data_IF_813061333457
#
_entry.id   IF_813061333457
#
_cell.length_a   1.000
_cell.length_b   1.000
_cell.length_c   1.000
_cell.angle_alpha   90.00
_cell.angle_beta   90.00
_cell.angle_gamma   90.00
#
_symmetry.space_group_name_H-M   'P 1'
#
loop_
_entity.id
_entity.type
_entity.pdbx_description
1 polymer ?
#
# COMPACT_ATOMS: atom_id res chain seq x y z
N UNK A 1 19.55 -1.75 -18.46
CA UNK A 1 18.87 -2.67 -18.27
C UNK A 1 17.95 -2.00 -17.67
N UNK A 2 16.63 -2.45 -18.00
CA UNK A 2 15.02 -1.96 -17.59
C UNK A 2 15.00 -1.85 -16.19
N UNK A 3 14.40 -0.94 -16.44
CA UNK A 3 13.92 -0.35 -14.70
C UNK A 3 12.29 -0.83 -14.78
N UNK A 4 11.97 -1.22 -13.75
CA UNK A 4 10.49 -1.53 -13.26
C UNK A 4 10.15 -0.54 -12.51
N UNK A 5 8.98 0.04 -12.66
CA UNK A 5 8.06 0.86 -11.26
C UNK A 5 7.08 -0.04 -11.16
N UNK A 6 6.54 0.36 -9.85
CA UNK A 6 5.06 -0.19 -8.93
C UNK A 6 4.34 1.18 -8.97
N UNK A 7 2.83 1.57 -9.96
CA UNK A 7 2.12 1.99 -9.24
C UNK A 7 1.03 1.53 -8.66
N UNK A 8 1.02 1.61 -7.23
CA UNK A 8 0.24 0.93 -6.56
C UNK A 8 -0.85 1.77 -5.28
N UNK A 9 -2.09 1.18 -5.00
CA UNK A 9 -2.28 1.51 -3.27
C UNK A 9 -1.36 0.98 -2.26
N UNK A 10 -0.88 1.97 -1.47
CA UNK A 10 -1.04 1.31 0.00
C UNK A 10 -1.68 0.16 0.64
N UNK A 11 -2.61 0.38 0.23
CA UNK A 11 -3.57 -0.85 0.60
C UNK A 11 -3.18 -2.12 0.33
N UNK A 12 -2.80 -2.14 -1.31
CA UNK A 12 -2.49 -2.98 -1.76
C UNK A 12 -1.14 -3.59 -1.60
N UNK A 13 -0.38 -3.31 -0.62
CA UNK A 13 1.37 -3.88 -0.31
C UNK A 13 1.57 -4.89 -0.08
N UNK A 14 0.33 -5.91 0.76
CA UNK A 14 0.78 -7.09 0.61
C UNK A 14 0.95 -7.69 -0.67
N UNK A 15 0.17 -7.61 -0.86
CA UNK A 15 0.20 -8.10 -2.94
C UNK A 15 1.17 -7.84 -3.97
N UNK A 16 1.53 -6.51 -3.41
CA UNK A 16 2.81 -6.10 -4.22
C UNK A 16 3.72 -6.57 -3.69
N UNK A 17 4.11 -6.85 -2.58
CA UNK A 17 5.39 -7.91 -1.98
C UNK A 17 5.54 -8.88 -2.08
N UNK A 18 4.20 -9.38 -2.65
CA UNK A 18 4.71 -10.72 -3.04
C UNK A 18 4.66 -11.14 -4.77
N UNK A 19 4.20 -10.09 -5.47
CA UNK A 19 4.36 -9.97 -7.19
C UNK A 19 6.37 -9.49 -6.70
N UNK A 20 6.59 -8.86 -5.88
CA UNK A 20 8.33 -8.28 -5.89
C UNK A 20 9.08 -9.68 -5.79
N UNK A 21 8.89 -10.70 -4.97
CA UNK A 21 9.24 -11.66 -4.72
C UNK A 21 9.14 -12.48 -5.96
N UNK A 22 8.38 -12.40 -6.49
CA UNK A 22 8.15 -13.80 -7.62
C UNK A 22 9.11 -12.78 -8.52
N UNK A 23 9.53 -11.38 -8.89
CA UNK A 23 10.32 -11.25 -9.54
C UNK A 23 11.57 -11.36 -9.40
N UNK A 24 11.74 -11.85 -8.22
CA UNK A 24 13.28 -11.96 -7.97
C UNK A 24 14.27 -13.02 -8.69
N UNK A 25 14.18 -13.66 -9.10
CA UNK A 25 14.89 -14.82 -10.30
C UNK A 25 15.02 -13.41 -11.47
N UNK A 26 14.41 -12.72 -12.13
CA UNK A 26 14.23 -11.64 -13.12
C UNK A 26 15.59 -10.81 -12.45
N UNK A 27 15.86 -9.98 -11.29
CA UNK A 27 16.35 -9.34 -10.73
C UNK A 27 17.95 -9.98 -10.52
N UNK A 28 17.81 -11.12 -10.13
CA UNK A 28 19.02 -11.83 -9.93
C UNK A 28 20.13 -12.36 -11.30
N UNK A 29 19.12 -12.71 -12.69
CA UNK A 29 19.38 -12.61 -14.07
C UNK A 29 20.05 -11.19 -14.30
N UNK A 30 19.62 -10.17 -13.48
CA UNK A 30 20.25 -9.00 -14.56
C UNK A 30 19.53 -8.52 -15.69
N UNK A 31 17.89 -9.39 -15.53
CA UNK A 31 16.39 -8.99 -17.04
C UNK A 31 16.06 -7.57 -16.12
N UNK A 32 15.77 -7.24 -14.86
CA UNK A 32 15.29 -6.38 -14.63
C UNK A 32 16.03 -5.42 -13.03
N UNK A 33 15.95 -3.80 -13.14
CA UNK A 33 16.06 -3.77 -11.98
C UNK A 33 14.29 -3.40 -11.53
N UNK A 34 13.96 -3.71 -10.36
CA UNK A 34 13.21 -3.16 -9.59
C UNK A 34 12.91 -1.77 -8.65
N UNK A 35 12.20 -0.43 -8.76
CA UNK A 35 12.29 0.33 -7.47
C UNK A 35 10.68 0.43 -7.31
N UNK A 36 10.54 0.91 -5.74
CA UNK A 36 9.36 1.68 -5.49
C UNK A 36 9.30 2.22 -4.67
N UNK A 37 8.25 3.21 -3.98
CA UNK A 37 8.39 3.84 -2.89
C UNK A 37 8.79 3.95 -1.62
N UNK A 38 8.70 2.44 -0.88
CA UNK A 38 9.65 2.30 0.25
C UNK A 38 11.55 2.19 0.05
N UNK A 39 11.77 2.19 -1.00
CA UNK A 39 13.29 2.93 -1.63
C UNK A 39 13.72 4.30 -1.24
N UNK A 40 12.49 5.13 -0.89
CA UNK A 40 12.71 6.95 -0.80
C UNK A 40 13.75 6.84 0.96
N UNK A 41 14.94 7.34 0.88
CA UNK A 41 15.74 8.14 1.70
C UNK A 41 14.64 8.56 2.85
N UNK A 42 14.81 8.23 4.11
CA UNK A 42 13.93 9.07 5.20
C UNK A 42 14.88 10.69 4.60
N UNK A 43 13.42 11.42 4.59
CA UNK A 43 14.09 13.17 4.33
C UNK A 43 13.70 13.44 2.72
N UNK A 44 13.54 12.34 2.15
CA UNK A 44 13.83 12.68 0.83
C UNK A 44 12.45 13.20 0.51
N UNK A 45 11.75 13.89 -0.66
CA UNK A 45 10.45 13.96 -1.12
C UNK A 45 9.75 13.05 -1.77
N UNK A 46 9.26 12.37 -1.31
CA UNK A 46 8.03 11.34 -1.79
C UNK A 46 7.60 10.85 -2.99
N UNK A 47 6.84 12.59 -3.20
CA UNK A 47 6.56 12.81 -4.49
C UNK A 47 7.37 12.95 -5.59
N UNK A 48 8.29 13.93 -5.30
CA UNK A 48 9.40 13.88 -6.12
C UNK A 48 10.34 12.69 -6.46
N UNK A 49 10.72 12.06 -6.03
CA UNK A 49 11.13 10.79 -5.89
C UNK A 49 9.87 9.36 -6.92
N UNK A 50 8.63 9.46 -6.67
CA UNK A 50 7.71 8.17 -7.76
C UNK A 50 7.81 9.46 -9.21
N UNK A 51 7.76 11.02 -8.85
CA UNK A 51 7.72 11.34 -10.35
C UNK A 51 8.80 10.89 -10.96
N UNK A 52 10.21 10.98 -10.23
CA UNK A 52 11.29 10.69 -10.99
C UNK A 52 11.26 9.33 -11.79
N UNK A 53 10.59 8.37 -10.84
CA UNK A 53 10.69 7.18 -11.79
C UNK A 53 9.89 6.76 -12.54
N UNK A 54 8.11 7.56 -12.93
CA UNK A 54 7.23 7.25 -13.74
C UNK A 54 7.88 8.24 -14.92
N UNK A 55 8.63 8.67 -14.67
CA UNK A 55 9.05 9.50 -16.42
C UNK A 55 10.32 8.70 -16.72
N UNK A 56 11.46 8.43 -15.82
CA UNK A 56 12.38 7.37 -16.05
C UNK A 56 12.39 5.74 -16.13
N UNK A 57 11.40 5.20 -15.69
CA UNK A 57 11.45 4.05 -15.67
C UNK A 57 10.77 3.36 -17.04
N UNK A 58 11.90 2.18 -17.83
CA UNK A 58 11.53 1.40 -18.77
C UNK A 58 9.89 0.83 -18.67
N UNK A 59 9.17 -0.06 -17.89
CA UNK A 59 8.61 -0.76 -17.39
C UNK A 59 7.79 -0.17 -16.16
N UNK A 60 6.07 0.07 -16.54
CA UNK A 60 5.29 0.87 -15.25
C UNK A 60 4.62 -0.73 -15.09
N UNK A 61 4.35 -0.89 -14.18
CA UNK A 61 3.34 -1.82 -13.34
C UNK A 61 2.10 -1.20 -12.88
N UNK A 62 0.98 -1.36 -13.20
CA UNK A 62 -0.16 -0.65 -12.38
C UNK A 62 -1.10 -1.51 -11.72
N UNK A 63 -0.44 -1.74 -10.48
CA UNK A 63 -1.63 -2.58 -9.51
C UNK A 63 -2.77 -2.08 -9.26
N UNK A 64 -3.97 -2.81 -10.28
CA UNK A 64 -5.42 -2.31 -10.31
C UNK A 64 -5.79 -2.81 -9.02
N UNK A 65 -6.91 -2.01 -8.48
CA UNK A 65 -7.75 -2.51 -7.67
C UNK A 65 -8.71 -1.29 -7.39
N UNK A 66 -10.09 -1.51 -6.91
CA UNK A 66 -10.72 -0.82 -6.37
C UNK A 66 -10.17 0.93 -5.60
N UNK A 67 -9.25 0.02 -4.74
CA UNK A 67 -8.47 1.50 -3.79
C UNK A 67 -7.41 2.29 -5.15
N UNK A 68 -6.65 1.49 -6.19
CA UNK A 68 -5.98 1.78 -6.86
C UNK A 68 -6.94 3.08 -7.68
N UNK A 69 -8.03 2.86 -8.25
CA UNK A 69 -9.09 3.40 -8.92
C UNK A 69 -9.32 4.53 -8.69
N UNK A 70 -9.73 4.32 -7.37
CA UNK A 70 -10.64 5.40 -6.23
C UNK A 70 -9.28 6.77 -5.59
N UNK A 71 -8.08 6.34 -5.94
CA UNK A 71 -7.02 7.37 -5.19
C UNK A 71 -6.73 8.47 -6.45
N UNK A 72 -7.29 9.74 -5.98
CA UNK A 72 -7.48 10.97 -6.75
C UNK A 72 -5.83 10.97 -6.79
N UNK A 73 -4.60 10.40 -6.71
CA UNK A 73 -3.25 10.85 -6.73
C UNK A 73 -2.99 9.77 -7.74
N UNK A 74 -2.84 8.61 -7.59
CA UNK A 74 -2.62 7.72 -8.03
C UNK A 74 -3.34 7.11 -9.77
N UNK A 75 -4.58 8.03 -9.73
CA UNK A 75 -5.34 7.68 -10.84
C UNK A 75 -4.93 8.66 -11.84
N UNK A 76 -5.23 10.21 -11.22
CA UNK A 76 -5.02 11.17 -12.21
C UNK A 76 -3.25 11.95 -12.54
N UNK A 77 -2.98 11.95 -11.96
CA UNK A 77 -1.40 12.17 -12.47
C UNK A 77 -0.73 11.30 -13.07
N UNK A 78 -0.13 10.32 -11.50
CA UNK A 78 0.49 9.44 -11.76
C UNK A 78 -0.08 8.58 -13.29
N UNK A 79 -0.80 7.87 -13.31
CA UNK A 79 -1.60 6.69 -14.76
C UNK A 79 -1.62 7.93 -16.02
N UNK A 80 -1.78 8.91 -15.92
CA UNK A 80 -1.66 9.61 -17.14
C UNK A 80 -0.77 9.42 -17.23
N UNK A 81 0.28 10.42 -16.90
CA UNK A 81 1.77 10.10 -17.46
C UNK A 81 2.20 8.86 -17.77
N UNK A 82 2.20 7.91 -16.67
CA UNK A 82 2.04 6.91 -17.33
C UNK A 82 1.60 6.20 -18.71
N UNK A 83 0.96 6.40 -18.99
CA UNK A 83 -0.10 6.12 -20.14
C UNK A 83 0.76 7.16 -21.68
N UNK A 84 0.70 8.48 -21.38
CA UNK A 84 1.23 9.42 -22.05
C UNK A 84 2.49 8.37 -22.84
N UNK A 85 3.86 8.20 -21.96
CA UNK A 85 5.00 7.54 -22.16
C UNK A 85 4.51 6.31 -23.18
N UNK A 86 3.26 5.32 -22.73
CA UNK A 86 3.55 4.17 -22.97
C UNK A 86 3.17 4.71 -24.69
N UNK A 87 1.92 5.75 -24.81
CA UNK A 87 1.66 5.91 -26.10
C UNK A 87 2.66 6.47 -27.34
N UNK A 88 3.87 7.11 -26.52
CA UNK A 88 4.71 7.57 -27.44
C UNK A 88 5.47 6.36 -27.80
N UNK A 89 5.75 5.07 -26.56
CA UNK A 89 6.33 3.55 -26.81
C UNK A 89 7.58 4.51 -25.98
N UNK A 90 7.73 5.18 -25.47
CA UNK A 90 9.08 5.60 -24.36
C UNK A 90 8.88 5.12 -23.11
N UNK A 91 7.87 4.09 -22.66
CA UNK A 91 7.52 3.06 -21.73
C UNK A 91 6.59 2.34 -22.11
N UNK A 92 6.44 0.58 -21.46
CA UNK A 92 5.59 -0.09 -21.54
C UNK A 92 4.98 -0.20 -20.17
N UNK A 93 3.40 0.17 -20.49
CA UNK A 93 2.45 0.26 -18.76
C UNK A 93 2.30 -1.57 -18.89
N UNK A 94 1.65 -1.95 -17.97
CA UNK A 94 1.42 -3.17 -18.18
C UNK A 94 0.30 -3.44 -16.80
N UNK A 95 -1.18 -3.28 -17.01
CA UNK A 95 -2.14 -3.24 -16.41
C UNK A 95 -1.95 -4.70 -15.17
N UNK A 96 -1.85 -4.62 -13.65
CA UNK A 96 -1.95 -5.84 -13.16
C UNK A 96 -3.40 -6.15 -12.42
N UNK A 97 -4.01 -6.86 -12.61
CA UNK A 97 -5.34 -6.59 -11.53
C UNK A 97 -5.08 -7.57 -10.69
N UNK A 98 -5.16 -6.76 -9.93
CA UNK A 98 -5.15 -7.40 -8.30
C UNK A 98 -6.31 -7.91 -7.28
N UNK A 99 -7.10 -7.03 -7.33
CA UNK A 99 -8.65 -7.13 -7.37
C UNK A 99 -9.56 -6.73 -8.11
N UNK A 100 -10.79 -7.35 -8.00
CA UNK A 100 -11.99 -7.53 -8.86
C UNK A 100 -12.49 -5.64 -8.68
N UNK A 101 -12.60 -5.09 -9.80
CA UNK A 101 -12.63 -3.92 -9.89
C UNK A 101 -13.04 -3.27 -11.15
N UNK A 102 -14.04 -2.08 -11.99
CA UNK A 102 -14.10 -1.98 -13.13
C UNK A 102 -13.26 -1.35 -13.74
N UNK A 103 -12.78 -1.69 -14.67
CA UNK A 103 -11.23 -1.30 -14.82
C UNK A 103 -10.75 -0.99 -16.21
N UNK A 104 -12.12 -1.43 -17.02
CA UNK A 104 -12.01 -1.35 -18.28
C UNK A 104 -12.40 -0.61 -18.72
N UNK A 105 -13.09 0.71 -18.27
CA UNK A 105 -13.03 2.06 -18.62
C UNK A 105 -12.11 2.82 -18.50
N UNK A 106 -11.09 2.27 -17.52
CA UNK A 106 -10.09 3.52 -17.49
C UNK A 106 -8.51 3.62 -18.54
N UNK A 107 -8.63 4.81 -18.61
CA UNK A 107 -7.31 4.65 -19.96
C UNK A 107 -6.55 3.80 -20.22
N UNK A 108 -5.74 2.67 -19.47
CA UNK A 108 -5.45 1.65 -19.87
C UNK A 108 -6.45 0.48 -19.63
N UNK A 109 -7.68 0.56 -19.65
CA UNK A 109 -8.40 -0.71 -20.43
C UNK A 109 -8.40 -1.28 -21.43
N UNK A 110 -7.47 -0.30 -22.27
CA UNK A 110 -7.11 -0.56 -23.95
C UNK A 110 -6.14 -1.35 -23.78
N UNK A 111 -5.15 -1.73 -22.97
CA UNK A 111 -4.02 -2.55 -22.59
C UNK A 111 -4.30 -4.20 -22.67
N UNK A 112 -3.40 -4.88 -22.85
CA UNK A 112 -3.14 -6.07 -22.66
C UNK A 112 -3.25 -6.60 -20.97
N UNK A 113 -4.14 -6.46 -20.02
CA UNK A 113 -3.95 -6.75 -18.52
C UNK A 113 -3.20 -8.37 -18.19
N UNK A 114 -2.43 -8.42 -17.27
CA UNK A 114 -2.21 -9.71 -16.39
C UNK A 114 -3.12 -9.58 -15.14
N UNK A 115 -3.54 -11.02 -14.58
CA UNK A 115 -3.04 -12.26 -14.91
C UNK A 115 -4.14 -12.05 -16.39
N UNK A 116 -3.87 -13.29 -17.00
CA UNK A 116 -4.55 -13.64 -18.73
C UNK A 116 -5.94 -13.32 -18.18
N UNK A 117 -6.61 -12.74 -19.20
CA UNK A 117 -8.04 -12.21 -19.15
C UNK A 117 -8.23 -11.09 -18.20
N UNK A 118 -7.63 -10.74 -17.45
CA UNK A 118 -7.41 -9.96 -16.52
C UNK A 118 -8.37 -9.59 -15.37
N UNK A 119 -8.14 -11.68 -15.15
CA UNK A 119 -8.79 -12.31 -13.58
C UNK A 119 -8.08 -11.67 -12.28
N UNK A 120 -8.77 -11.05 -11.84
CA UNK A 120 -7.98 -10.29 -10.26
C UNK A 120 -7.11 -11.97 -9.72
N UNK A 121 -6.31 -10.91 -9.15
CA UNK A 121 -5.23 -12.13 -8.59
C UNK A 121 -5.62 -12.90 -7.17
N UNK A 122 -6.83 -11.99 -6.38
CA UNK A 122 -7.25 -12.66 -5.44
C UNK A 122 -8.35 -13.85 -5.85
N UNK A 123 -9.16 -14.08 -6.95
CA UNK A 123 -9.34 -14.72 -7.07
C UNK A 123 -8.99 -15.72 -8.14
N UNK A 124 -7.72 -16.18 -7.88
CA UNK A 124 -6.71 -17.10 -8.61
C UNK A 124 -7.28 -18.80 -7.14
N UNK A 125 -7.26 -19.87 -7.63
CA UNK A 125 -6.83 -20.57 -7.28
C UNK A 125 -5.70 -20.62 -6.78
N UNK A 126 -4.54 -20.47 -7.27
CA UNK A 126 -3.47 -20.56 -6.67
C UNK A 126 -2.85 -19.28 -7.31
N UNK A 127 -2.69 -18.28 -6.20
CA UNK A 127 -2.26 -16.83 -6.50
C UNK A 127 -0.73 -17.31 -7.26
N UNK A 128 -0.25 -17.97 -6.49
CA UNK A 128 1.25 -17.77 -7.01
C UNK A 128 1.31 -18.55 -8.38
N UNK A 129 0.84 -18.86 -9.18
CA UNK A 129 0.44 -18.87 -10.77
C UNK A 129 -0.16 -17.59 -11.29
N UNK A 130 -0.70 -17.14 -10.54
CA UNK A 130 -0.96 -16.05 -11.17
C UNK A 130 0.20 -15.02 -11.02
N UNK A 131 0.72 -15.02 -9.74
CA UNK A 131 2.26 -13.58 -9.86
C UNK A 131 2.94 -14.63 -11.04
N UNK A 132 3.16 -15.89 -11.48
CA UNK A 132 4.54 -15.91 -12.46
C UNK A 132 3.65 -15.87 -13.88
N UNK A 133 2.35 -15.68 -13.77
CA UNK A 133 1.62 -15.13 -15.08
C UNK A 133 2.40 -14.10 -15.36
N UNK A 134 2.33 -12.86 -14.18
CA UNK A 134 2.57 -11.53 -14.21
C UNK A 134 4.06 -11.09 -14.85
N UNK A 135 5.35 -12.28 -13.76
CA UNK A 135 7.21 -12.28 -13.89
C UNK A 135 7.26 -12.95 -15.49
N UNK A 136 6.14 -13.58 -16.12
CA UNK A 136 6.75 -14.08 -17.38
C UNK A 136 6.57 -12.73 -18.14
N UNK A 137 5.47 -12.22 -17.93
CA UNK A 137 4.95 -10.76 -18.95
C UNK A 137 6.04 -9.71 -18.75
N UNK A 138 6.73 -9.95 -17.94
CA UNK A 138 7.49 -8.39 -17.56
C UNK A 138 9.23 -8.88 -18.08
N UNK A 139 9.06 -9.92 -17.75
CA UNK A 139 10.20 -10.63 -18.58
C UNK A 139 10.20 -10.36 -20.36
N UNK A 140 9.18 -10.63 -20.64
CA UNK A 140 8.80 -10.08 -22.18
C UNK A 140 8.75 -9.28 -22.61
N UNK A 141 8.55 -8.27 -21.82
CA UNK A 141 8.67 -6.80 -21.91
C UNK A 141 9.88 -6.28 -21.93
N UNK A 142 11.17 -7.28 -20.76
CA UNK A 142 12.24 -6.46 -20.77
C UNK A 142 13.05 -7.14 -22.02
N UNK A 143 12.37 -7.90 -22.93
CA UNK A 143 13.56 -8.81 -23.65
C UNK A 143 13.11 -8.25 -25.03
N UNK A 144 11.73 -7.43 -24.92
CA UNK A 144 11.65 -6.73 -26.43
C UNK A 144 12.20 -5.41 -26.28
N UNK A 145 12.39 -4.83 -24.70
CA UNK A 145 13.12 -3.26 -24.46
C UNK A 145 14.63 -3.57 -25.30
N UNK A 146 14.88 -4.92 -24.83
CA UNK A 146 16.87 -5.24 -25.15
C UNK A 146 16.54 -5.54 -26.78
N UNK A 147 15.73 -5.70 -27.54
CA UNK A 147 15.68 -6.14 -28.80
C UNK A 147 15.52 -4.33 -29.71
N UNK A 148 14.90 -4.02 -29.09
CA UNK A 148 14.64 -2.05 -29.66
C UNK A 148 15.70 -1.83 -29.66
N UNK A 149 16.16 -1.49 -28.39
CA UNK A 149 18.05 -1.06 -28.02
C UNK A 149 19.25 -1.33 -28.31
N UNK A 150 19.01 -3.09 -28.94
CA UNK A 150 20.00 -3.58 -29.94
C UNK A 150 19.39 -3.83 -30.90
N UNK A 151 19.56 -2.70 -32.42
CA UNK A 151 20.23 -2.54 -33.87
C UNK A 151 21.12 -3.97 -34.10
N UNK A 152 20.50 -5.32 -34.78
CA UNK A 152 21.52 -6.27 -34.96
C UNK A 152 22.38 -5.76 -35.85
N UNK A 153 23.88 -5.82 -35.75
CA UNK A 153 25.08 -5.75 -36.73
C UNK A 153 24.20 -7.62 -37.39
N UNK A 154 24.47 -7.55 -38.98
CA UNK A 154 23.76 -8.37 -39.64
C UNK A 154 24.39 -9.43 -39.28
N UNK A 155 23.63 -9.94 -39.32
CA UNK A 155 24.36 -11.90 -39.06
C UNK A 155 24.50 -12.72 -40.24
N UNK A 156 25.59 -12.92 -40.01
CA UNK A 156 26.20 -13.83 -41.09
C UNK A 156 26.52 -15.14 -40.48
N UNK A 157 25.41 -15.72 -41.70
CA UNK A 157 25.10 -17.52 -41.79
C UNK A 157 26.54 -18.61 -41.86
N UNK A 158 26.87 -19.05 -41.51
CA UNK A 158 27.54 -20.34 -41.44
C UNK A 158 27.19 -21.47 -40.43
N UNK A 159 27.18 -22.23 -40.36
CA UNK A 159 26.50 -23.82 -40.03
C UNK A 159 26.91 -25.06 -38.71
N UNK A 160 25.63 -25.28 -38.10
CA UNK A 160 25.78 -26.28 -37.39
C UNK A 160 26.45 -27.59 -37.25
N UNK A 161 26.68 -28.28 -36.38
CA UNK A 161 26.64 -29.25 -35.87
C UNK A 161 26.55 -29.40 -34.21
N UNK A 162 26.22 -30.80 -33.99
CA UNK A 162 25.32 -31.09 -32.59
C UNK A 162 25.49 -32.27 -31.76
N UNK A 163 24.95 -32.04 -30.86
CA UNK A 163 25.18 -32.75 -29.50
C UNK A 163 26.09 -32.31 -28.43
N UNK A 164 25.86 -32.65 -27.15
CA UNK A 164 25.59 -33.66 -26.02
C UNK A 164 24.61 -33.71 -25.17
N UNK A 165 23.65 -34.46 -24.65
CA UNK A 165 22.78 -34.54 -24.17
C UNK A 165 23.34 -34.33 -22.01
N UNK A 166 22.38 -33.74 -20.97
CA UNK A 166 22.11 -34.67 -19.90
C UNK A 166 21.03 -35.02 -19.15
N UNK A 167 20.62 -35.73 -19.35
CA UNK A 167 19.22 -36.75 -18.02
C UNK A 167 19.64 -35.69 -17.03
N UNK A 168 17.85 -35.28 -16.12
CA UNK A 168 17.74 -35.56 -15.16
C UNK A 168 16.40 -35.81 -14.67
N UNK A 169 16.24 -37.19 -13.80
CA UNK A 169 15.25 -37.54 -13.54
C UNK A 169 13.87 -36.31 -13.44
N UNK A 170 12.62 -37.14 -12.95
CA UNK A 170 11.46 -36.55 -12.06
C UNK A 170 11.52 -36.80 -10.77
N UNK A 171 11.76 -35.64 -10.06
CA UNK A 171 11.12 -36.21 -8.67
C UNK A 171 9.60 -36.24 -8.93
N UNK A 172 9.60 -37.04 -7.47
CA UNK A 172 8.01 -37.82 -6.89
C UNK A 172 7.14 -36.79 -6.62
N UNK A 173 5.94 -37.22 -5.86
CA UNK A 173 5.24 -36.30 -4.45
C UNK A 173 5.29 -35.68 -3.97
N UNK A 174 5.45 -34.58 -3.53
CA UNK A 174 5.86 -33.74 -2.19
C UNK A 174 4.95 -33.23 -1.31
N UNK A 175 4.85 -33.26 -0.38
CA UNK A 175 3.49 -32.91 0.59
C UNK A 175 3.05 -31.40 0.87
N UNK A 176 1.58 -31.47 1.09
CA UNK A 176 0.72 -30.20 0.36
C UNK A 176 0.69 -29.64 1.64
N UNK A 177 1.79 -29.56 3.23
CA UNK A 177 1.67 -28.36 4.24
C UNK A 177 3.41 -27.93 4.70
N UNK A 178 3.21 -27.19 4.37
CA UNK A 178 4.74 -26.66 5.25
C UNK A 178 4.44 -24.73 5.02
N UNK A 179 3.02 -24.54 5.87
CA UNK A 179 3.21 -23.38 6.34
C UNK A 179 3.78 -23.80 7.79
N UNK A 180 5.17 -22.70 7.49
CA UNK A 180 5.55 -21.89 8.88
C UNK A 180 5.32 -21.25 9.36
N UNK A 181 4.98 -21.22 10.79
CA UNK A 181 4.19 -19.78 11.58
C UNK A 181 5.17 -18.84 11.31
N UNK A 182 4.93 -17.41 10.77
CA UNK A 182 5.39 -16.31 11.02
C UNK A 182 5.70 -15.83 12.22
N UNK A 183 6.83 -15.51 12.67
CA UNK A 183 7.33 -15.06 14.06
C UNK A 183 7.06 -13.32 14.08
N UNK A 184 6.16 -12.42 14.59
CA UNK A 184 6.40 -10.67 14.05
C UNK A 184 7.18 -10.65 15.37
N UNK A 185 8.55 -9.66 14.98
CA UNK A 185 9.31 -9.50 16.26
C UNK A 185 8.64 -7.72 16.66
N UNK A 186 9.60 -7.41 17.71
CA UNK A 186 9.13 -6.33 18.34
C UNK A 186 9.20 -5.13 17.63
N UNK A 187 10.24 -5.13 16.61
CA UNK A 187 10.35 -4.13 15.68
C UNK A 187 9.08 -4.01 14.55
N UNK A 188 8.76 -5.29 14.01
CA UNK A 188 8.18 -5.23 13.50
C UNK A 188 6.25 -4.55 14.02
N UNK A 189 6.44 -4.73 15.19
CA UNK A 189 5.24 -4.07 16.27
C UNK A 189 5.35 -2.81 16.17
N UNK A 190 6.99 -2.51 16.54
CA UNK A 190 7.24 -0.57 16.46
C UNK A 190 6.86 -0.28 14.90
N UNK A 191 7.19 -0.51 14.01
CA UNK A 191 7.29 0.02 12.86
C UNK A 191 5.28 -0.28 12.39
N UNK A 192 4.61 -1.30 12.84
CA UNK A 192 3.48 -0.80 12.17
C UNK A 192 2.57 -0.12 13.01
N UNK A 193 2.74 0.04 14.28
CA UNK A 193 2.54 1.35 15.72
C UNK A 193 2.38 2.57 14.79
N UNK A 194 4.10 2.99 14.46
CA UNK A 194 4.46 4.69 13.76
C UNK A 194 3.79 4.65 12.59
N UNK A 195 3.12 3.45 12.01
CA UNK A 195 2.52 3.62 10.59
C UNK A 195 1.36 3.79 10.79
N UNK A 196 0.36 2.89 11.42
CA UNK A 196 -0.39 3.51 12.28
C UNK A 196 -1.14 4.95 12.42
N UNK A 197 0.15 5.75 13.74
CA UNK A 197 -0.54 6.62 13.90
C UNK A 197 0.00 7.94 12.82
N UNK A 198 0.68 7.42 11.59
CA UNK A 198 0.39 8.56 10.77
C UNK A 198 -0.58 8.18 9.78
N UNK A 199 -1.36 7.19 9.74
CA UNK A 199 -2.45 6.99 9.14
C UNK A 199 -3.44 7.81 10.02
N UNK A 200 -3.51 7.37 10.87
CA UNK A 200 -4.67 8.30 11.93
C UNK A 200 -4.31 9.86 11.80
N UNK A 201 -3.03 10.51 11.63
CA UNK A 201 -3.42 11.62 11.64
C UNK A 201 -3.62 12.19 10.18
N UNK A 202 -3.16 12.01 9.32
CA UNK A 202 -3.50 11.73 8.22
C UNK A 202 -5.33 11.84 7.55
N UNK A 203 -5.81 10.38 8.51
CA UNK A 203 -7.17 10.74 8.48
C UNK A 203 -8.02 11.50 8.94
N UNK A 204 -7.36 12.14 10.05
CA UNK A 204 -7.71 13.53 10.70
C UNK A 204 -7.96 14.13 10.41
N UNK A 205 -6.45 14.51 9.68
CA UNK A 205 -6.62 15.93 8.73
C UNK A 205 -7.44 16.30 7.50
N UNK A 206 -7.57 14.98 6.82
CA UNK A 206 -8.45 15.11 5.52
C UNK A 206 -10.14 15.03 6.38
N UNK A 207 -10.31 14.00 7.14
CA UNK A 207 -11.52 14.56 7.88
C UNK A 207 -12.01 15.35 8.35
N UNK A 208 -11.07 16.56 9.48
CA UNK A 208 -11.54 17.80 9.26
C UNK A 208 -11.66 18.90 8.25
N UNK A 209 -10.59 18.85 7.25
CA UNK A 209 -10.90 19.34 6.29
C UNK A 209 -12.42 19.18 5.05
N UNK A 210 -12.59 18.28 5.42
CA UNK A 210 -13.54 17.77 4.50
C UNK A 210 -15.35 18.24 5.56
N UNK A 211 -15.12 17.59 6.81
CA UNK A 211 -16.15 18.07 7.79
C UNK A 211 -16.62 19.57 7.44
N UNK A 212 -15.17 20.70 7.50
CA UNK A 212 -15.40 22.37 7.29
C UNK A 212 -16.42 22.62 5.37
N UNK A 213 -15.68 21.94 4.66
CA UNK A 213 -16.40 21.68 3.04
C UNK A 213 -17.81 21.20 3.31
N UNK A 214 -18.08 19.85 3.61
CA UNK A 214 -19.08 19.69 3.72
C UNK A 214 -20.70 20.15 4.64
N UNK A 215 -19.76 21.26 5.78
CA UNK A 215 -20.96 21.39 6.63
C UNK A 215 -20.67 23.21 7.04
N UNK A 216 -21.19 24.20 6.39
CA UNK A 216 -20.80 25.12 6.73
C UNK A 216 -21.16 25.91 8.02
N UNK A 217 -20.38 26.84 8.23
CA UNK A 217 -20.19 27.03 9.98
C UNK A 217 -19.16 26.06 10.83
N UNK A 218 -18.63 24.82 10.54
CA UNK A 218 -18.19 24.32 10.75
C UNK A 218 -16.66 24.15 10.57
N UNK A 219 -15.81 23.93 11.09
CA UNK A 219 -13.96 24.40 11.19
C UNK A 219 -13.25 23.69 11.84
N UNK A 220 -12.65 23.16 10.69
CA UNK A 220 -11.80 21.16 10.92
C UNK A 220 -9.94 21.92 11.22
N UNK A 221 -9.70 22.34 12.62
CA UNK A 221 -7.82 22.50 12.32
C UNK A 221 -6.94 21.51 12.91
N UNK A 222 -6.58 21.03 12.12
CA UNK A 222 -5.25 19.86 12.68
C UNK A 222 -3.98 20.50 13.13
N UNK A 223 -3.44 20.14 13.93
CA UNK A 223 -2.41 20.62 14.62
C UNK A 223 -0.94 19.63 14.78
N UNK A 224 0.04 19.44 13.89
CA UNK A 224 0.72 18.47 14.08
C UNK A 224 1.50 19.02 15.20
N UNK A 225 1.83 18.19 16.53
CA UNK A 225 2.94 19.16 17.52
C UNK A 225 4.42 18.45 17.44
N UNK A 226 4.62 17.30 16.93
CA UNK A 226 5.91 16.55 16.47
C UNK A 226 5.87 15.08 16.07
N UNK A 227 6.56 13.84 15.94
CA UNK A 227 6.26 13.06 14.92
C UNK A 227 5.65 11.71 16.03
N UNK A 228 5.35 11.82 17.12
CA UNK A 228 4.21 11.46 17.94
C UNK A 228 3.19 12.05 18.89
N UNK A 229 2.69 13.00 17.95
CA UNK A 229 1.65 13.91 19.08
C UNK A 229 0.64 15.02 18.03
N UNK A 230 -0.14 14.56 17.88
CA UNK A 230 -0.99 15.88 17.17
C UNK A 230 -2.08 16.05 18.12
N UNK A 231 -3.03 17.46 17.55
CA UNK A 231 -4.32 18.10 18.02
C UNK A 231 -5.14 17.78 16.70
N UNK A 232 -6.52 17.64 17.30
CA UNK A 232 -7.51 17.81 16.29
C UNK A 232 -8.79 18.59 17.06
N UNK A 233 -8.96 19.82 16.45
CA UNK A 233 -10.12 20.45 16.79
C UNK A 233 -11.15 20.90 15.89
N UNK A 234 -12.52 21.17 16.14
CA UNK A 234 -13.55 21.12 15.45
C UNK A 234 -14.29 22.25 16.46
N UNK A 235 -14.05 23.38 15.69
CA UNK A 235 -15.29 24.63 15.56
C UNK A 235 -16.41 24.71 14.74
N UNK A 236 -17.72 25.37 15.72
CA UNK A 236 -18.66 25.71 15.24
C UNK A 236 -19.32 27.14 15.63
N UNK A 237 -19.26 27.69 14.67
CA UNK A 237 -19.54 29.49 14.58
C UNK A 237 -18.32 29.86 15.59
N UNK A 238 -17.12 29.58 15.76
CA UNK A 238 -15.86 30.30 16.45
C UNK A 238 -15.59 29.92 17.67
N UNK A 239 -16.94 28.71 17.73
CA UNK A 239 -16.49 28.33 19.74
C UNK A 239 -15.85 26.31 19.28
N UNK A 240 -15.41 26.21 19.70
CA UNK A 240 -14.39 24.45 19.96
C UNK A 240 -15.46 23.52 20.57
N UNK A 241 -16.10 23.20 19.90
CA UNK A 241 -17.14 22.26 20.12
C UNK A 241 -16.80 20.56 20.07
N UNK A 242 -15.85 20.30 19.35
CA UNK A 242 -14.62 19.07 19.97
C UNK A 242 -13.77 19.14 19.66
N UNK A 243 -12.36 18.89 20.57
CA UNK A 243 -11.17 18.57 20.91
C UNK A 243 -10.62 16.77 21.29
N UNK A 244 -9.50 16.69 20.41
CA UNK A 244 -8.79 15.07 20.90
C UNK A 244 -7.46 14.86 20.56
N UNK A 245 -6.50 14.84 21.40
CA UNK A 245 -5.32 14.71 21.34
C UNK A 245 -4.83 13.64 20.80
N UNK A 246 -4.46 13.12 20.07
CA UNK A 246 -3.81 11.38 19.32
C UNK A 246 -2.04 11.67 19.71
N UNK A 247 -1.60 10.60 20.58
CA UNK A 247 -0.08 10.65 20.65
C UNK A 247 0.13 8.98 20.89
N UNK A 248 1.92 9.02 20.46
CA UNK A 248 2.47 7.79 20.79
C UNK A 248 3.01 7.63 22.57
N UNK A 249 2.95 6.39 22.85
CA UNK A 249 3.42 5.87 24.02
C UNK A 249 3.13 6.03 25.68
N UNK A 250 3.47 6.16 26.53
CA UNK A 250 2.57 6.19 28.33
C UNK A 250 3.38 5.33 28.89
N UNK A 251 3.79 5.53 30.03
CA UNK A 251 4.63 5.25 31.39
C UNK A 251 4.03 4.17 31.65
N UNK A 252 2.32 3.88 31.98
CA UNK A 252 1.85 3.00 32.64
C UNK A 252 1.01 1.88 31.47
N UNK A 253 0.95 2.00 30.30
CA UNK A 253 0.17 0.93 29.71
C UNK A 253 0.16 0.39 28.46
N UNK A 254 2.04 0.33 28.53
CA UNK A 254 2.24 -0.28 27.09
C UNK A 254 2.96 1.10 26.03
N UNK A 255 3.51 0.81 25.37
CA UNK A 255 3.72 1.50 23.63
C UNK A 255 2.72 1.48 22.99
N UNK A 256 1.40 2.33 22.98
CA UNK A 256 0.80 2.06 21.86
C UNK A 256 0.35 3.20 21.85
N UNK A 257 -0.66 3.31 20.82
CA UNK A 257 -1.57 4.70 20.06
C UNK A 257 -2.88 4.98 21.28
N UNK A 258 -2.49 6.86 21.83
CA UNK A 258 -3.58 7.18 23.02
C UNK A 258 -4.57 8.24 22.62
N UNK A 259 -5.50 8.09 22.46
CA UNK A 259 -6.42 9.18 22.86
C UNK A 259 -7.01 9.98 23.80
N UNK A 260 -6.96 11.17 23.84
CA UNK A 260 -7.28 11.97 24.64
C UNK A 260 -8.50 12.86 24.39
N UNK A 261 -9.62 13.49 25.36
CA UNK A 261 -10.45 14.53 25.09
C UNK A 261 -9.65 15.79 25.54
N UNK A 262 -9.88 17.00 24.46
CA UNK A 262 -9.13 17.90 24.69
C UNK A 262 -8.11 18.01 24.33
N UNK A 263 -7.57 18.94 24.57
CA UNK A 263 -5.62 19.15 24.24
C UNK A 263 -4.86 18.98 25.06
N UNK A 264 -3.70 18.15 24.87
CA UNK A 264 -2.98 18.16 26.39
C UNK A 264 -1.77 17.78 25.68
N UNK A 265 -0.67 18.04 26.48
CA UNK A 265 0.93 17.72 26.32
C UNK A 265 1.06 16.24 27.41
N UNK A 266 0.48 16.44 28.05
CA UNK A 266 0.68 14.91 29.12
C UNK A 266 0.45 13.75 28.40
N UNK A 267 1.07 12.56 28.74
CA UNK A 267 0.75 11.20 28.31
C UNK A 267 0.56 10.31 30.03
N UNK A 268 -0.06 10.54 30.83
CA UNK A 268 -0.76 9.93 31.95
C UNK A 268 -1.74 9.95 31.64
N UNK A 269 -2.38 10.38 30.94
CA UNK A 269 -4.23 9.77 30.83
C UNK A 269 -4.24 9.45 29.64
N UNK A 270 -5.20 8.81 29.19
CA UNK A 270 -6.32 8.64 28.02
C UNK A 270 -7.34 8.01 28.01
N UNK A 271 -8.32 8.20 27.36
CA UNK A 271 -9.87 7.99 26.90
C UNK A 271 -9.67 6.33 26.07
N UNK A 272 -8.94 6.33 25.34
CA UNK A 272 -8.41 5.28 24.46
C UNK A 272 -7.71 5.00 24.31
N UNK A 273 -7.11 3.44 24.16
CA UNK A 273 -5.51 2.85 24.10
C UNK A 273 -5.61 2.26 22.69
N UNK A 274 -4.85 2.04 22.07
CA UNK A 274 -4.92 1.24 20.75
C UNK A 274 -3.40 0.49 20.87
N UNK A 275 -3.33 -0.70 21.19
CA UNK A 275 -2.31 -1.53 21.39
C UNK A 275 -2.29 -2.81 20.32
N UNK A 276 -0.99 -2.53 20.03
CA UNK A 276 -0.48 -3.55 18.86
C UNK A 276 -0.45 -5.22 19.31
N UNK A 277 -1.23 -5.93 18.53
CA UNK A 277 -1.21 -7.53 18.89
C UNK A 277 -0.76 -7.78 17.25
N UNK A 278 -0.40 -9.10 17.41
CA UNK A 278 0.47 -10.22 16.60
C UNK A 278 -0.51 -11.48 16.79
N UNK A 279 -0.96 -12.10 15.71
CA UNK A 279 -1.19 -13.64 15.26
C UNK A 279 -0.18 -14.03 14.81
N UNK A 280 -0.19 -15.50 13.80
CA UNK A 280 0.85 -16.26 12.77
C UNK A 280 0.72 -15.60 11.58
N UNK A 281 -0.32 -14.37 11.30
CA UNK A 281 -0.61 -13.93 10.23
C UNK A 281 -0.54 -12.88 9.97
N UNK A 282 -0.84 -11.86 10.56
CA UNK A 282 -0.93 -10.47 10.72
C UNK A 282 -0.93 -9.88 11.74
N UNK A 283 -0.45 -8.25 12.02
CA UNK A 283 -0.47 -7.38 13.27
C UNK A 283 -1.69 -6.96 12.83
N UNK A 284 -2.04 -6.31 14.58
CA UNK A 284 -3.72 -6.10 14.16
C UNK A 284 -3.32 -4.96 15.44
N UNK A 285 -4.62 -4.28 15.71
CA UNK A 285 -4.81 -3.10 16.45
C UNK A 285 -5.75 -3.62 17.55
N UNK A 286 -6.02 -3.65 18.78
CA UNK A 286 -6.90 -3.60 19.83
C UNK A 286 -7.04 -2.74 20.91
N UNK A 287 -8.48 -2.12 20.95
CA UNK A 287 -8.78 -1.23 21.69
C UNK A 287 -9.14 -1.84 23.18
N UNK A 288 -8.66 -0.90 23.95
CA UNK A 288 -8.75 -1.10 25.68
C UNK A 288 -9.41 0.08 26.60
N UNK A 289 -10.30 0.71 25.61
CA UNK A 289 -10.99 2.55 26.00
C UNK A 289 -12.49 2.26 26.16
N UNK A 290 -12.72 3.53 26.44
CA UNK A 290 -14.37 3.51 26.33
C UNK A 290 -15.09 2.66 24.97
N UNK A 291 -14.62 2.14 23.82
CA UNK A 291 -15.31 1.27 22.95
C UNK A 291 -15.09 0.40 23.22
N UNK A 292 -14.58 -0.26 24.23
CA UNK A 292 -14.81 -1.57 24.61
C UNK A 292 -15.80 -1.90 25.09
N UNK A 293 -16.10 -1.07 26.11
CA UNK A 293 -17.56 -1.33 26.94
C UNK A 293 -18.47 -1.57 26.30
N UNK A 294 -19.00 -1.96 24.97
CA UNK A 294 -20.04 -1.73 23.94
C UNK A 294 -20.32 -3.10 23.29
N UNK A 295 -18.65 -3.36 22.67
CA UNK A 295 -18.69 -4.10 21.34
C UNK A 295 -17.12 -5.48 22.02
N UNK A 296 -17.10 -6.19 21.70
CA UNK A 296 -16.05 -7.51 22.02
C UNK A 296 -14.87 -7.06 21.99
N UNK A 297 -13.88 -6.87 22.96
CA UNK A 297 -12.69 -7.07 23.90
C UNK A 297 -12.21 -6.65 23.09
N UNK A 298 -12.11 -8.25 22.03
CA UNK A 298 -11.30 -8.45 21.50
C UNK A 298 -10.87 -8.29 19.96
N UNK A 299 -11.25 -7.34 19.32
CA UNK A 299 -11.92 -6.75 17.93
C UNK A 299 -10.51 -6.41 17.70
N UNK A 300 -10.21 -7.27 16.60
CA UNK A 300 -8.67 -7.24 15.91
C UNK A 300 -9.32 -5.90 14.83
N UNK A 301 -8.49 -4.66 14.75
CA UNK A 301 -8.67 -3.25 14.41
C UNK A 301 -7.69 -3.04 13.12
N UNK A 302 -7.74 -3.19 11.98
CA UNK A 302 -7.01 -2.54 10.77
C UNK A 302 -6.75 -0.95 11.22
N UNK A 303 -5.83 0.00 10.93
CA UNK A 303 -4.98 0.64 10.79
C UNK A 303 -6.77 1.86 10.32
N UNK A 304 -7.20 1.25 9.40
CA UNK A 304 -8.30 2.38 9.32
C UNK A 304 -9.77 1.76 10.06
N UNK A 305 -9.94 0.64 10.82
CA UNK A 305 -10.89 0.42 12.03
C UNK A 305 -10.56 1.14 12.98
N UNK A 306 -9.09 1.62 13.56
CA UNK A 306 -8.70 2.03 14.51
C UNK A 306 -8.55 3.54 14.14
N UNK A 307 -8.89 4.13 13.12
CA UNK A 307 -8.67 5.47 12.82
C UNK A 307 -10.15 6.13 13.00
N UNK A 308 -11.38 5.42 12.27
CA UNK A 308 -12.26 5.14 12.48
C UNK A 308 -12.70 5.22 13.91
N UNK A 309 -12.27 4.57 14.81
CA UNK A 309 -12.84 4.20 16.01
C UNK A 309 -12.39 5.71 16.30
N UNK A 310 -11.02 5.84 16.83
CA UNK A 310 -10.86 7.67 16.83
C UNK A 310 -11.32 8.69 16.67
N UNK A 311 -11.86 8.58 15.67
CA UNK A 311 -12.65 9.66 14.66
C UNK A 311 -14.06 9.91 15.24
N UNK A 312 -14.84 8.52 15.57
CA UNK A 312 -16.32 8.79 15.95
C UNK A 312 -16.50 9.11 17.60
N UNK A 313 -15.14 8.77 18.15
CA UNK A 313 -14.66 9.31 19.65
C UNK A 313 -14.64 11.17 19.52
N UNK A 314 -13.82 11.72 18.40
CA UNK A 314 -14.09 12.77 18.47
C UNK A 314 -14.99 13.48 17.89
N UNK A 315 -15.67 13.38 17.42
CA UNK A 315 -17.12 13.66 16.37
C UNK A 315 -18.38 13.33 17.69
N UNK A 316 -18.49 12.16 18.49
CA UNK A 316 -19.87 11.85 19.31
C UNK A 316 -19.75 13.35 19.99
N UNK A 317 -19.52 14.01 20.52
CA UNK A 317 -20.33 15.48 21.13
C UNK A 317 -20.92 16.17 19.97
N UNK A 318 -21.01 15.90 18.54
CA UNK A 318 -21.33 16.58 18.00
C UNK A 318 -22.40 15.95 17.23
N UNK A 319 -22.89 14.96 16.99
CA UNK A 319 -23.90 13.87 16.73
C UNK A 319 -25.09 13.88 17.78
N UNK A 320 -25.00 14.48 18.94
CA UNK A 320 -26.14 14.80 19.92
C UNK A 320 -26.61 13.29 20.30
N UNK A 321 -26.18 13.20 21.28
CA UNK A 321 -26.95 11.84 22.54
C UNK A 321 -28.42 11.32 22.17
N UNK A 322 -28.38 10.34 21.01
CA UNK A 322 -29.14 9.38 20.99
C UNK A 322 -29.37 8.64 22.45
N UNK A 323 -29.89 8.98 23.90
CA UNK A 323 -30.12 8.31 24.88
C UNK A 323 -31.23 7.40 24.25
#
# INVERSE_FOLDING_TARGET
MPSVFFSYSHIDEALRDQLEKQLSMLKRQGVIETWHDRRIGAGEDIHRAIDDHINTDDIILLLVSADFIASDYCYDIEMQRAMERHDKGEAIVIPVILRACDWHHAPFGKLNAVPRDGKPITQWPDIDEAFLQIAKAVREAAERLDRTGSAPPARILAPATPAVSSSAKPFGPRSSNLGLAKSFTQRDKDEFKHDTFEYIARFFENSLEELGKRNPGFEGIFRRVDANRFFATIYRDGKDVARGTVYLGGETWGRGIHYVQGETTSSNSSNESLNVGADDQMLFLTSMGIASFGRDRDQKLSQEGAAELLWAILIAPLQGTRY
#
